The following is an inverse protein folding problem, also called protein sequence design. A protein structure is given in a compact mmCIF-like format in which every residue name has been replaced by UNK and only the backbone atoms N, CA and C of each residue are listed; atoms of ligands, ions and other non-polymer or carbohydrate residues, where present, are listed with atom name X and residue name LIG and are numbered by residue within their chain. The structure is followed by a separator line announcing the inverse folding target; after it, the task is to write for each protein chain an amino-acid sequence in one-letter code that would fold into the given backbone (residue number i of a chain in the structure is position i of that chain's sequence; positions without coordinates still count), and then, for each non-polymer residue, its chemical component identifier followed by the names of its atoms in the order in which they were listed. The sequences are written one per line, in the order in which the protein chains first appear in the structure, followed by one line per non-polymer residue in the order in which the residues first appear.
data_IF_574297761858
#
_entry.id   IF_574297761858
#
_cell.length_a   1.000
_cell.length_b   1.000
_cell.length_c   1.000
_cell.angle_alpha   90.00
_cell.angle_beta   90.00
_cell.angle_gamma   90.00
#
_symmetry.space_group_name_H-M   'P 1'
#
loop_
_entity.id
_entity.type
_entity.pdbx_description
1 polymer ?
#
# COMPACT_ATOMS: atom_id res chain seq x y z
N UNK A 1 25.49 -34.87 13.40
CA UNK A 1 24.92 -33.15 12.42
C UNK A 1 23.53 -32.78 12.54
N UNK A 2 23.10 -32.23 13.61
CA UNK A 2 21.70 -31.51 13.62
C UNK A 2 21.64 -30.80 12.42
N UNK A 3 21.05 -31.04 10.99
CA UNK A 3 20.62 -30.45 10.42
C UNK A 3 19.24 -29.60 10.83
N UNK A 4 19.48 -28.50 11.48
CA UNK A 4 18.41 -27.47 11.36
C UNK A 4 17.13 -27.55 10.43
N UNK A 5 16.33 -27.83 10.19
CA UNK A 5 15.11 -27.24 9.74
C UNK A 5 14.66 -26.08 9.72
N UNK A 6 15.55 -24.75 9.88
CA UNK A 6 14.56 -23.52 9.58
C UNK A 6 13.49 -23.69 8.48
N UNK A 7 12.59 -24.06 9.10
CA UNK A 7 11.10 -23.43 8.08
C UNK A 7 11.44 -22.23 7.52
N UNK A 8 11.65 -22.46 6.25
CA UNK A 8 11.55 -20.56 5.84
C UNK A 8 10.38 -20.44 5.61
N UNK A 9 10.09 -19.31 6.93
CA UNK A 9 8.61 -18.11 6.91
C UNK A 9 9.21 -17.64 6.37
N UNK A 10 8.06 -17.05 5.51
CA UNK A 10 8.27 -15.47 4.62
C UNK A 10 8.21 -15.05 5.59
N UNK A 11 9.16 -13.34 5.57
CA UNK A 11 9.24 -12.19 6.03
C UNK A 11 7.88 -11.76 5.94
N UNK A 12 7.23 -10.40 6.43
CA UNK A 12 6.59 -9.75 6.17
C UNK A 12 5.95 -8.98 4.82
N UNK A 13 7.31 -8.97 3.97
CA UNK A 13 7.53 -8.08 2.79
C UNK A 13 7.47 -9.17 1.88
N UNK A 14 7.97 -10.30 1.91
CA UNK A 14 7.77 -11.22 1.40
C UNK A 14 6.46 -12.14 0.62
N UNK A 15 5.96 -12.39 2.07
CA UNK A 15 4.27 -12.33 1.89
C UNK A 15 3.98 -11.45 1.18
N UNK A 16 4.04 -10.06 1.10
CA UNK A 16 3.40 -9.08 0.27
C UNK A 16 4.00 -9.43 -0.61
N UNK A 17 4.92 -9.51 -1.45
CA UNK A 17 5.20 -9.64 -2.60
C UNK A 17 4.73 -11.15 -3.22
N UNK A 18 4.56 -12.23 -2.35
CA UNK A 18 4.02 -13.52 -3.15
C UNK A 18 2.74 -13.31 -3.27
N UNK A 19 2.00 -12.03 -2.67
CA UNK A 19 0.20 -12.07 -2.61
C UNK A 19 0.13 -11.27 -3.79
N UNK A 20 1.12 -10.31 -4.32
CA UNK A 20 0.98 -9.85 -5.36
C UNK A 20 1.11 -10.52 -6.95
N UNK A 21 2.20 -11.37 -6.27
CA UNK A 21 3.08 -12.45 -7.90
C UNK A 21 1.41 -13.64 -7.93
N UNK A 22 1.37 -14.30 -7.03
CA UNK A 22 -0.14 -14.92 -7.39
C UNK A 22 -1.18 -14.19 -7.72
N UNK A 23 -1.81 -13.09 -7.49
CA UNK A 23 -2.71 -12.66 -8.35
C UNK A 23 -2.48 -11.42 -10.08
N UNK A 24 -0.90 -11.70 -10.13
CA UNK A 24 -0.54 -11.26 -11.53
C UNK A 24 -0.55 -9.96 -11.53
N UNK A 25 -0.49 -9.30 -9.94
CA UNK A 25 -0.50 -8.00 -10.35
C UNK A 25 0.95 -7.57 -10.87
N UNK A 26 2.29 -8.27 -10.52
CA UNK A 26 3.45 -8.16 -10.98
C UNK A 26 3.35 -7.80 -12.32
N UNK A 27 2.80 -8.77 -13.28
CA UNK A 27 2.84 -9.03 -14.64
C UNK A 27 2.41 -7.48 -15.12
N UNK A 28 1.53 -6.44 -13.95
CA UNK A 28 0.68 -5.63 -14.97
C UNK A 28 1.92 -4.49 -15.21
N UNK A 29 2.75 -4.33 -14.80
CA UNK A 29 3.96 -3.84 -14.82
C UNK A 29 4.09 -2.21 -14.26
N UNK A 30 4.57 -1.40 -13.72
CA UNK A 30 4.57 -0.15 -13.08
C UNK A 30 4.32 1.17 -14.09
N UNK A 31 3.27 0.91 -13.50
CA UNK A 31 2.81 2.49 -14.09
C UNK A 31 2.76 3.69 -12.82
N UNK A 32 3.62 4.63 -12.79
CA UNK A 32 3.62 5.86 -11.90
C UNK A 32 2.13 6.34 -11.52
N UNK A 33 1.48 7.00 -12.59
CA UNK A 33 -0.26 7.13 -12.19
C UNK A 33 -0.65 6.74 -11.50
N UNK A 34 -0.91 5.31 -11.84
CA UNK A 34 -1.85 4.32 -11.18
C UNK A 34 -1.18 4.62 -9.69
N UNK A 35 -0.19 3.90 -9.90
CA UNK A 35 0.69 3.66 -8.25
C UNK A 35 0.46 4.91 -7.30
N UNK A 36 0.51 5.78 -7.72
CA UNK A 36 0.29 6.87 -6.32
C UNK A 36 -0.87 7.13 -6.71
N UNK A 37 -1.99 6.72 -7.56
CA UNK A 37 -3.51 7.03 -7.36
C UNK A 37 -4.24 6.05 -6.32
N UNK A 38 -3.62 4.79 -5.99
CA UNK A 38 -3.55 4.01 -5.09
C UNK A 38 -2.51 4.25 -3.29
N UNK A 39 -1.53 5.11 -3.77
CA UNK A 39 -0.96 5.52 -2.33
C UNK A 39 -1.81 6.78 -1.87
N UNK A 40 -1.99 7.75 -2.91
CA UNK A 40 -3.34 8.57 -2.35
C UNK A 40 -4.70 8.07 -1.93
N UNK A 41 -5.54 7.13 -2.34
CA UNK A 41 -6.57 6.75 -2.01
C UNK A 41 -6.49 6.29 -0.52
N UNK A 42 -5.08 5.72 0.04
CA UNK A 42 -5.03 4.88 1.64
C UNK A 42 -4.74 6.03 2.34
N UNK A 43 -3.89 7.35 2.07
CA UNK A 43 -3.80 8.73 2.45
C UNK A 43 -4.91 9.18 2.57
N UNK A 44 -5.95 9.55 2.12
CA UNK A 44 -7.74 10.36 1.82
C UNK A 44 -8.38 8.99 2.83
N UNK A 45 -7.95 7.70 2.88
CA UNK A 45 -9.19 6.82 3.61
C UNK A 45 -8.78 7.14 5.33
N UNK A 46 -7.50 6.72 5.47
CA UNK A 46 -6.67 6.95 6.60
C UNK A 46 -6.89 8.56 7.21
N UNK A 47 -7.25 9.46 6.51
CA UNK A 47 -7.69 10.85 7.33
C UNK A 47 -9.04 10.67 7.24
N UNK A 48 -10.12 9.78 7.08
CA UNK A 48 -11.44 9.78 7.06
C UNK A 48 -12.43 9.88 6.21
N UNK A 49 -11.51 10.25 4.85
CA UNK A 49 -12.10 10.96 3.76
C UNK A 49 -13.27 9.34 3.35
N UNK A 50 -14.48 9.51 2.96
CA UNK A 50 -15.41 8.64 2.72
C UNK A 50 -16.12 9.16 1.38
N UNK A 51 -16.19 8.39 0.73
CA UNK A 51 -17.21 8.04 -1.26
C UNK A 51 -16.68 8.23 -2.28
N UNK A 52 -16.32 9.10 -3.24
CA UNK A 52 -15.41 8.70 -3.93
C UNK A 52 -14.08 9.48 -4.04
N UNK A 53 -13.70 8.50 -3.33
CA UNK A 53 -12.43 8.71 -2.40
C UNK A 53 -11.32 8.64 -3.89
N UNK A 54 -12.03 7.37 -4.45
CA UNK A 54 -11.01 6.64 -6.08
C UNK A 54 -10.48 7.43 -6.82
N UNK A 55 -11.75 8.39 -7.09
CA UNK A 55 -11.77 9.21 -7.90
C UNK A 55 -10.79 10.31 -8.05
N UNK A 56 -11.11 10.74 -5.95
CA UNK A 56 -10.40 11.89 -6.18
C UNK A 56 -9.05 11.95 -6.13
N UNK A 57 -8.79 10.08 -5.41
CA UNK A 57 -7.31 9.77 -5.37
C UNK A 57 -6.53 10.24 -7.16
N UNK A 58 -7.28 9.34 -8.14
CA UNK A 58 -7.15 9.51 -9.70
C UNK A 58 -7.04 10.81 -10.07
N UNK A 59 -7.58 12.11 -9.61
CA UNK A 59 -7.83 13.40 -10.23
C UNK A 59 -6.35 13.80 -9.37
N UNK A 60 -6.01 13.73 -8.67
CA UNK A 60 -4.77 14.05 -8.00
C UNK A 60 -3.29 13.82 -8.67
N UNK A 61 -3.56 12.58 -8.77
CA UNK A 61 -2.40 11.64 -9.30
C UNK A 61 -2.17 12.55 -10.89
N UNK A 62 -3.41 12.69 -11.51
CA UNK A 62 -3.46 12.78 -12.87
C UNK A 62 -2.95 14.41 -12.49
N UNK A 63 -3.11 15.00 -11.85
CA UNK A 63 -2.55 16.76 -11.43
C UNK A 63 -1.52 17.12 -11.13
N UNK A 64 -0.46 15.67 -10.66
CA UNK A 64 0.55 15.52 -9.92
C UNK A 64 1.21 14.79 -11.71
N UNK A 65 1.00 13.99 -12.13
CA UNK A 65 1.49 13.44 -13.69
C UNK A 65 1.06 15.11 -14.72
N UNK A 66 0.33 15.90 -14.81
CA UNK A 66 0.57 17.38 -15.72
C UNK A 66 0.63 18.47 -14.65
N UNK A 67 1.65 18.17 -13.68
CA UNK A 67 2.46 19.19 -13.00
C UNK A 67 1.67 20.48 -12.57
N UNK A 68 -0.05 20.01 -12.87
CA UNK A 68 -1.08 21.50 -12.03
C UNK A 68 -0.86 21.60 -10.38
N UNK A 69 -0.23 20.76 -9.86
CA UNK A 69 -0.11 20.96 -8.35
C UNK A 69 1.57 21.38 -7.91
N UNK A 70 1.14 22.91 -7.57
CA UNK A 70 1.87 24.44 -7.25
C UNK A 70 1.92 25.28 -6.17
N UNK A 71 0.32 25.12 -5.84
CA UNK A 71 -0.06 25.86 -4.34
C UNK A 71 1.16 27.33 -4.16
N UNK A 72 1.41 28.05 -5.58
CA UNK A 72 2.23 28.97 -5.65
C UNK A 72 3.35 29.28 -4.92
N UNK A 73 3.87 27.67 -4.56
CA UNK A 73 5.49 27.48 -4.59
C UNK A 73 6.32 27.21 -5.41
N UNK A 74 7.62 27.33 -5.08
CA UNK A 74 8.83 27.01 -5.94
C UNK A 74 9.02 25.61 -6.38
N UNK A 75 8.56 24.81 -7.07
CA UNK A 75 8.18 23.32 -7.23
C UNK A 75 8.91 23.20 -8.52
N UNK A 76 10.14 22.72 -8.55
CA UNK A 76 10.78 21.68 -10.03
C UNK A 76 10.23 20.58 -10.30
N UNK A 77 9.08 20.58 -11.69
CA UNK A 77 8.83 19.19 -11.84
C UNK A 77 10.12 18.95 -12.69
N UNK A 78 10.88 17.51 -12.31
CA UNK A 78 12.10 16.83 -13.30
C UNK A 78 11.34 15.29 -13.50
N UNK A 79 11.64 14.72 -14.42
CA UNK A 79 10.81 13.27 -14.68
C UNK A 79 12.07 12.29 -13.23
N UNK A 80 11.44 11.75 -12.73
CA UNK A 80 12.33 10.67 -11.75
C UNK A 80 13.11 9.59 -12.25
N UNK A 81 14.17 9.63 -12.29
CA UNK A 81 14.52 8.14 -12.51
C UNK A 81 14.25 7.23 -11.95
N UNK A 82 14.56 5.02 -12.12
CA UNK A 82 14.31 4.64 -10.98
C UNK A 82 14.64 4.28 -10.27
N UNK A 83 16.23 5.04 -9.74
CA UNK A 83 16.71 5.26 -7.66
C UNK A 83 15.78 6.37 -7.17
N UNK A 84 14.92 7.49 -7.49
CA UNK A 84 14.40 8.42 -7.08
C UNK A 84 12.72 7.81 -6.36
N UNK A 85 12.59 6.93 -7.61
CA UNK A 85 11.55 6.12 -7.34
C UNK A 85 11.42 5.10 -6.51
N UNK A 86 12.26 4.07 -6.31
CA UNK A 86 12.53 3.70 -5.94
C UNK A 86 13.16 3.92 -4.31
N UNK A 87 13.49 5.16 -4.30
CA UNK A 87 14.28 5.38 -2.92
C UNK A 87 12.83 5.91 -2.14
N UNK A 88 11.80 6.44 -3.23
CA UNK A 88 10.73 7.60 -2.32
C UNK A 88 9.56 6.39 -1.92
N UNK A 89 9.43 5.04 -2.56
CA UNK A 89 8.69 4.09 -2.35
C UNK A 89 9.32 3.53 -0.61
N UNK A 90 10.55 3.43 -0.90
CA UNK A 90 11.37 3.19 -0.02
C UNK A 90 10.73 3.84 1.49
N UNK A 91 10.80 4.82 1.74
CA UNK A 91 10.87 6.08 2.01
C UNK A 91 9.36 6.32 2.64
N UNK A 92 7.89 5.66 1.96
CA UNK A 92 7.02 5.69 2.17
C UNK A 92 6.24 4.26 3.21
N UNK A 93 7.19 3.51 2.93
CA UNK A 93 7.45 1.78 3.94
C UNK A 93 7.68 2.39 5.34
N UNK A 94 8.59 3.38 4.72
CA UNK A 94 9.34 3.76 6.78
C UNK A 94 8.31 4.84 7.11
N UNK A 95 8.00 5.75 6.75
CA UNK A 95 6.58 6.51 7.45
C UNK A 95 5.80 5.79 7.76
N UNK A 96 5.32 5.42 7.22
CA UNK A 96 3.75 3.96 6.87
C UNK A 96 4.35 3.83 8.32
N UNK A 97 5.21 2.51 8.00
CA UNK A 97 5.84 1.80 9.12
C UNK A 97 5.90 2.44 10.72
N UNK A 98 6.26 3.33 10.99
CA UNK A 98 7.38 4.41 11.92
C UNK A 98 5.27 5.31 12.79
N UNK A 99 4.61 5.20 11.50
CA UNK A 99 3.72 6.39 12.20
C UNK A 99 2.14 4.90 12.87
N UNK A 100 2.39 3.79 12.13
CA UNK A 100 1.50 2.45 12.70
C UNK A 100 1.98 2.40 13.89
N UNK A 101 3.47 2.27 14.19
CA UNK A 101 4.34 2.28 15.05
C UNK A 101 3.52 3.13 16.85
N UNK A 102 3.82 3.98 16.08
CA UNK A 102 3.34 5.66 16.96
C UNK A 102 1.81 5.89 17.64
N UNK A 103 0.66 5.11 16.69
CA UNK A 103 -0.52 5.12 17.10
C UNK A 103 -0.72 4.07 17.60
N UNK A 104 0.21 3.02 17.41
CA UNK A 104 -0.26 1.55 18.56
C UNK A 104 0.23 1.49 19.62
N UNK A 105 1.55 2.72 20.00
CA UNK A 105 1.55 3.01 21.24
C UNK A 105 0.50 3.86 22.09
N UNK A 106 0.18 4.35 21.13
CA UNK A 106 -0.54 5.77 22.10
C UNK A 106 -2.19 4.65 22.33
N UNK A 107 -2.44 4.16 21.46
CA UNK A 107 -3.52 3.23 22.19
C UNK A 107 -3.36 1.59 22.60
N UNK A 108 -2.23 1.97 22.78
CA UNK A 108 -1.53 0.92 23.98
C UNK A 108 -1.79 -0.89 23.37
N UNK A 109 -1.68 -0.48 22.21
CA UNK A 109 -2.06 -2.06 21.55
C UNK A 109 -0.71 -3.50 21.84
N UNK A 110 -1.65 -4.05 21.80
CA UNK A 110 -0.85 -5.59 22.55
C UNK A 110 0.35 -5.95 21.22
N UNK A 111 -0.41 -4.98 19.87
CA UNK A 111 0.01 -5.68 18.66
C UNK A 111 1.52 -5.33 18.26
N UNK A 112 2.48 -5.36 17.40
CA UNK A 112 3.50 -5.45 16.68
C UNK A 112 3.15 -4.97 15.73
N UNK A 113 3.67 -3.71 14.63
CA UNK A 113 3.68 -4.01 13.44
C UNK A 113 3.59 -4.87 12.52
N UNK A 114 4.11 -5.87 12.58
CA UNK A 114 4.20 -7.31 11.85
C UNK A 114 3.27 -7.80 11.86
N UNK A 115 3.09 -8.03 13.36
CA UNK A 115 1.20 -8.62 13.93
C UNK A 115 0.29 -7.82 12.90
N UNK A 116 -0.18 -6.60 13.54
CA UNK A 116 -0.94 -5.82 12.54
C UNK A 116 -0.92 -5.82 10.76
N UNK A 117 0.08 -5.62 10.35
CA UNK A 117 0.32 -6.15 8.73
C UNK A 117 -0.10 -7.82 8.37
N UNK A 118 0.51 -8.31 9.15
CA UNK A 118 -0.16 -9.75 9.18
C UNK A 118 -1.68 -10.29 9.18
N UNK A 119 -2.02 -9.56 10.17
CA UNK A 119 -3.85 -9.93 10.33
C UNK A 119 -4.40 -9.38 8.61
N UNK A 120 -3.80 -7.94 8.33
CA UNK A 120 -3.89 -7.08 7.19
C UNK A 120 -3.99 -7.91 5.84
N UNK A 121 -3.15 -9.15 5.59
CA UNK A 121 -2.40 -10.14 4.60
C UNK A 121 -3.82 -11.06 4.92
N UNK A 122 -3.74 -11.83 6.32
CA UNK A 122 -5.11 -12.49 6.44
C UNK A 122 -5.91 -12.28 5.61
N UNK A 123 -6.72 -10.98 6.18
CA UNK A 123 -8.18 -10.55 5.39
C UNK A 123 -7.73 -10.93 4.08
N UNK A 124 -6.25 -9.91 3.12
CA UNK A 124 -6.41 -10.05 1.73
C UNK A 124 -6.08 -11.39 1.35
N UNK A 125 -5.89 -12.40 1.81
CA UNK A 125 -5.94 -13.80 1.34
C UNK A 125 -7.08 -14.41 1.39
N UNK A 126 -8.04 -13.80 1.76
CA UNK A 126 -9.68 -14.36 1.27
C UNK A 126 -10.20 -13.04 0.13
N UNK A 127 -9.05 -12.33 -0.30
CA UNK A 127 -9.88 -11.64 -1.25
C UNK A 127 -9.56 -12.71 -2.44
N UNK A 128 -10.29 -12.27 -3.46
CA UNK A 128 -10.20 -13.14 -4.94
C UNK A 128 -9.11 -12.29 -5.74
N UNK A 129 -9.03 -12.80 -7.46
CA UNK A 129 -7.84 -11.98 -8.11
C UNK A 129 -8.52 -11.09 -8.92
N UNK A 130 -9.47 -10.83 -8.76
CA UNK A 130 -10.65 -10.06 -9.40
C UNK A 130 -10.42 -8.62 -9.45
N UNK A 131 -9.72 -7.53 -10.36
CA UNK A 131 -9.70 -6.19 -10.10
C UNK A 131 -10.93 -5.42 -10.54
N UNK A 132 -10.47 -4.19 -10.10
CA UNK A 132 -11.98 -3.27 -10.48
C UNK A 132 -11.21 -2.53 -11.97
N UNK A 133 -12.00 -1.62 -12.45
CA UNK A 133 -11.75 -0.77 -13.54
C UNK A 133 -10.58 0.20 -13.42
N UNK A 134 -9.38 0.31 -12.12
CA UNK A 134 -8.43 0.63 -11.77
C UNK A 134 -7.26 -0.36 -11.66
N UNK A 135 -7.66 -1.50 -11.34
CA UNK A 135 -6.41 -2.76 -11.83
C UNK A 135 -6.24 -3.00 -9.74
N UNK A 136 -7.14 -2.48 -9.60
CA UNK A 136 -7.12 -2.93 -7.43
C UNK A 136 -7.56 -4.23 -7.48
N UNK A 137 -7.23 -5.00 -6.84
CA UNK A 137 -8.32 -6.32 -6.09
C UNK A 137 -9.33 -5.79 -5.71
N UNK A 138 -10.41 -6.06 -5.79
CA UNK A 138 -11.81 -6.00 -5.07
C UNK A 138 -12.34 -7.01 -4.35
N UNK A 139 -12.65 -6.79 -2.86
CA UNK A 139 -13.43 -6.94 -1.98
C UNK A 139 -14.97 -7.78 -2.67
N UNK A 140 -15.01 -8.97 -2.62
CA UNK A 140 -16.35 -9.16 -2.31
C UNK A 140 -17.21 -9.14 -1.38
N UNK A 141 -18.78 -9.67 -1.89
CA UNK A 141 -19.52 -9.37 -0.67
C UNK A 141 -19.38 -10.05 0.70
N UNK A 142 -18.51 -11.39 0.94
CA UNK A 142 -18.33 -12.03 1.93
C UNK A 142 -16.87 -11.26 2.53
N UNK A 143 -16.08 -10.55 2.08
CA UNK A 143 -15.17 -9.93 2.60
C UNK A 143 -15.76 -8.95 4.08
N UNK A 144 -14.53 -9.58 5.26
CA UNK A 144 -14.79 -9.19 6.26
C UNK A 144 -13.28 -8.31 6.85
N UNK A 145 -13.55 -7.37 6.95
CA UNK A 145 -12.19 -6.87 7.79
C UNK A 145 -11.20 -7.20 8.69
N UNK A 146 -10.47 -7.02 9.16
CA UNK A 146 -9.60 -7.40 9.80
C UNK A 146 -9.82 -7.26 10.95
N UNK A 147 -9.60 -7.45 12.32
CA UNK A 147 -9.84 -6.70 14.01
C UNK A 147 -8.60 -6.39 13.82
N UNK A 148 -8.62 -5.20 13.57
CA UNK A 148 -6.80 -4.59 14.43
C UNK A 148 -6.49 -3.68 15.42
N UNK A 149 -7.85 -3.77 16.26
CA UNK A 149 -7.78 -2.98 17.47
C UNK A 149 -8.53 -3.54 18.65
#
# INVERSE_FOLDING_TARGET
MVISNRSTELTTLQRIVEWNEKRGLLDKGFDKKRETSFLIEEILEFNGCKGEVKELARQIAEDIDNEYITYNLDIEYVEPNNQDIIDGLGDLIIFATGAMAKKLKEINSPHSVDDIINLIMDANDRKGSKTDAYGKITKDKEFTQPKLV
#
